data_IF_557889257117
#
_entry.id   IF_557889257117
#
_cell.length_a   1.000
_cell.length_b   1.000
_cell.length_c   1.000
_cell.angle_alpha   90.00
_cell.angle_beta   90.00
_cell.angle_gamma   90.00
#
_symmetry.space_group_name_H-M   'P 1'
#
loop_
_entity.id
_entity.type
_entity.pdbx_description
1 polymer ?
#
# COMPACT_ATOMS: atom_id res chain seq x y z
N UNK A 1 9.23 -33.41 -35.31
CA UNK A 1 8.21 -32.39 -34.95
C UNK A 1 7.28 -33.25 -34.13
N UNK A 2 8.09 -32.87 -32.76
CA UNK A 2 8.00 -33.42 -31.39
C UNK A 2 7.47 -32.65 -30.33
N UNK A 3 6.28 -32.57 -30.19
CA UNK A 3 5.47 -31.65 -29.77
C UNK A 3 6.22 -31.51 -28.17
N UNK A 4 6.61 -30.28 -27.92
CA UNK A 4 6.65 -30.34 -26.12
C UNK A 4 5.50 -29.39 -25.34
N UNK A 5 5.21 -30.28 -24.08
CA UNK A 5 4.11 -29.90 -23.36
C UNK A 5 4.46 -28.50 -22.80
N UNK A 6 3.71 -27.47 -22.81
CA UNK A 6 4.20 -26.45 -22.44
C UNK A 6 4.01 -26.85 -20.75
N UNK A 7 4.93 -26.47 -19.97
CA UNK A 7 4.56 -25.79 -18.48
C UNK A 7 3.59 -25.09 -18.29
N UNK A 8 2.32 -25.90 -17.47
CA UNK A 8 1.67 -24.74 -16.70
C UNK A 8 2.08 -24.10 -15.59
N UNK A 9 2.61 -23.28 -15.62
CA UNK A 9 2.70 -22.44 -14.24
C UNK A 9 1.81 -23.16 -13.42
N UNK A 10 1.51 -23.89 -12.24
CA UNK A 10 0.96 -24.02 -10.76
C UNK A 10 0.11 -23.05 -10.88
N UNK A 11 -0.62 -22.68 -10.70
CA UNK A 11 -1.20 -21.37 -9.74
C UNK A 11 -1.55 -21.93 -8.36
N UNK A 12 -1.02 -20.66 -8.03
CA UNK A 12 -1.16 -21.29 -6.32
C UNK A 12 -2.32 -21.15 -6.00
N UNK A 13 -3.22 -22.02 -5.40
CA UNK A 13 -4.60 -21.87 -5.17
C UNK A 13 -4.47 -21.14 -3.84
N UNK A 14 -5.75 -19.97 -4.05
CA UNK A 14 -6.54 -18.57 -3.85
C UNK A 14 -6.66 -19.84 -2.14
N UNK A 15 -6.37 -18.64 -1.23
CA UNK A 15 -6.58 -19.40 0.30
C UNK A 15 -8.22 -18.95 0.28
N UNK A 16 -8.89 -19.62 1.05
CA UNK A 16 -10.75 -19.13 1.33
C UNK A 16 -10.09 -18.36 2.31
N UNK A 17 -11.01 -17.67 2.72
CA UNK A 17 -11.75 -15.92 3.06
C UNK A 17 -11.40 -16.70 4.83
N UNK A 18 -11.40 -17.34 5.83
CA UNK A 18 -11.43 -17.85 6.48
C UNK A 18 -9.94 -17.80 7.14
N UNK A 19 -9.14 -18.70 6.23
CA UNK A 19 -7.42 -19.28 5.96
C UNK A 19 -6.73 -17.48 5.42
N UNK A 20 -7.21 -17.06 5.13
CA UNK A 20 -6.53 -15.39 4.33
C UNK A 20 -6.76 -14.84 6.02
N UNK A 21 -7.59 -14.55 6.39
CA UNK A 21 -7.31 -13.84 7.44
C UNK A 21 -5.86 -14.08 8.52
N UNK A 22 -6.04 -15.50 8.94
CA UNK A 22 -4.74 -15.67 9.66
C UNK A 22 -3.87 -15.90 9.08
N UNK A 23 -3.70 -15.71 7.54
CA UNK A 23 -2.48 -15.56 6.97
C UNK A 23 -1.86 -14.12 7.22
N UNK A 24 -3.09 -13.11 6.68
CA UNK A 24 -2.28 -11.50 6.72
C UNK A 24 -2.06 -11.21 8.37
N UNK A 25 -2.97 -11.89 9.64
CA UNK A 25 -2.49 -11.79 10.76
C UNK A 25 -1.11 -11.80 11.11
N UNK A 26 -0.41 -12.98 10.38
CA UNK A 26 1.16 -13.24 10.68
C UNK A 26 1.81 -12.94 9.82
N UNK A 27 1.79 -12.32 8.51
CA UNK A 27 2.49 -11.42 8.47
C UNK A 27 2.25 -9.70 8.67
N UNK A 28 1.07 -9.43 9.09
CA UNK A 28 0.85 -8.23 10.02
C UNK A 28 2.03 -8.24 11.02
N UNK A 29 2.10 -9.17 12.11
CA UNK A 29 2.95 -9.30 13.26
C UNK A 29 4.79 -9.18 13.31
N UNK A 30 4.75 -9.74 11.92
CA UNK A 30 6.06 -9.50 11.22
C UNK A 30 6.72 -8.24 10.59
N UNK A 31 5.42 -7.97 10.34
CA UNK A 31 6.17 -6.05 9.25
C UNK A 31 5.76 -5.21 10.77
N UNK A 32 4.73 -5.56 11.51
CA UNK A 32 5.15 -4.48 12.66
C UNK A 32 6.41 -4.36 13.14
N UNK A 33 7.13 -5.78 13.30
CA UNK A 33 8.22 -5.87 14.02
C UNK A 33 9.56 -4.45 13.46
N UNK A 34 9.70 -5.06 11.71
CA UNK A 34 10.02 -4.61 10.82
C UNK A 34 10.09 -3.33 10.91
N UNK A 35 8.83 -2.92 10.72
CA UNK A 35 8.43 -1.29 10.97
C UNK A 35 9.23 -0.69 11.90
N UNK A 36 9.34 -0.93 13.34
CA UNK A 36 9.62 -0.52 14.66
C UNK A 36 8.63 -0.54 15.23
N UNK A 37 6.88 -1.07 14.73
CA UNK A 37 5.94 -0.73 15.51
C UNK A 37 5.93 -1.97 16.84
N UNK A 38 7.24 -2.01 17.59
CA UNK A 38 6.84 -3.00 18.66
C UNK A 38 6.20 -2.71 19.42
N UNK A 39 5.06 -3.52 19.89
CA UNK A 39 3.70 -3.22 21.14
C UNK A 39 2.56 -2.10 20.96
N UNK A 40 2.73 -1.90 19.18
CA UNK A 40 1.68 -1.61 18.32
C UNK A 40 0.38 -2.42 18.62
N UNK A 41 -0.93 -1.93 18.77
CA UNK A 41 -1.92 -2.61 18.23
C UNK A 41 -2.32 -2.17 16.86
N UNK A 42 -3.09 -3.50 16.05
CA UNK A 42 -3.61 -3.32 14.83
C UNK A 42 -4.91 -3.62 14.11
N UNK A 43 -5.52 -2.07 14.12
CA UNK A 43 -7.10 -2.27 13.99
C UNK A 43 -7.53 -2.55 12.23
N UNK A 44 -8.04 -3.43 11.74
CA UNK A 44 -8.92 -3.79 10.54
C UNK A 44 -9.30 -2.57 9.88
N UNK A 45 -8.59 -1.67 8.93
CA UNK A 45 -9.90 -0.91 8.13
C UNK A 45 -10.71 -0.66 7.49
N UNK A 46 -9.86 -1.60 6.19
CA UNK A 46 -10.47 -2.11 4.84
C UNK A 46 -9.84 -3.11 4.08
N UNK A 47 -10.83 -4.22 3.48
CA UNK A 47 -10.11 -5.59 3.20
C UNK A 47 -11.07 -5.33 2.06
N UNK A 48 -9.90 -5.65 0.96
CA UNK A 48 -10.54 -5.65 -0.41
C UNK A 48 -9.35 -6.22 -1.46
N UNK A 49 -8.15 -5.47 -2.00
CA UNK A 49 -7.31 -5.98 -2.78
C UNK A 49 -6.24 -5.69 -1.76
N UNK A 50 -6.18 -5.18 -0.84
CA UNK A 50 -4.97 -4.96 0.02
C UNK A 50 -6.22 -5.48 1.30
N UNK A 51 -4.98 -5.88 2.66
CA UNK A 51 -5.55 -6.00 3.79
C UNK A 51 -4.92 -4.34 4.47
N UNK A 52 -5.60 -3.79 5.07
CA UNK A 52 -5.05 -2.32 5.92
C UNK A 52 -5.50 -2.20 6.80
N UNK A 53 -4.47 -1.68 7.40
CA UNK A 53 -4.88 -1.82 9.45
C UNK A 53 -3.96 -0.40 9.24
N UNK A 54 -5.16 -0.19 10.50
CA UNK A 54 -4.48 1.21 11.75
C UNK A 54 -3.34 0.57 12.59
N UNK A 55 -2.39 1.38 12.54
CA UNK A 55 -1.35 1.07 13.56
C UNK A 55 -1.20 2.21 14.78
N UNK A 56 -1.83 1.45 16.33
CA UNK A 56 -1.92 2.86 17.01
C UNK A 56 -0.80 1.94 18.12
N UNK A 57 -0.35 2.83 18.85
CA UNK A 57 0.41 2.69 20.22
C UNK A 57 -0.36 2.86 21.76
N UNK A 58 -0.13 1.82 22.30
CA UNK A 58 -1.44 1.43 23.39
C UNK A 58 -1.61 2.76 24.29
N UNK A 59 -2.56 2.88 24.33
CA UNK A 59 -3.01 4.68 25.08
C UNK A 59 -2.52 5.98 24.12
N UNK A 60 -2.15 5.37 22.96
CA UNK A 60 -1.60 7.05 21.60
C UNK A 60 -2.48 7.33 21.03
N UNK A 61 -2.40 8.27 19.88
CA UNK A 61 -2.91 8.00 18.66
C UNK A 61 -2.72 7.46 17.59
N UNK A 62 -3.25 6.90 16.64
CA UNK A 62 -2.77 6.49 15.44
C UNK A 62 -1.43 7.06 14.94
N UNK A 63 -0.48 5.96 14.72
CA UNK A 63 1.35 6.51 14.38
C UNK A 63 1.01 6.00 12.57
N UNK A 64 0.65 4.96 12.56
CA UNK A 64 0.74 4.70 10.82
C UNK A 64 -0.61 4.07 10.51
N UNK A 65 -0.47 3.72 8.92
CA UNK A 65 -1.49 2.79 8.38
C UNK A 65 -0.35 2.01 7.67
N UNK A 66 -0.68 0.68 7.96
CA UNK A 66 0.23 -0.33 7.22
C UNK A 66 -0.64 -1.22 6.31
N UNK A 67 -0.08 -1.20 5.24
CA UNK A 67 -0.95 -1.87 3.96
C UNK A 67 -0.28 -3.48 3.53
N UNK A 68 -0.83 -4.72 3.75
CA UNK A 68 -0.28 -5.63 3.06
C UNK A 68 -0.94 -5.93 1.89
N UNK A 69 -0.59 -6.30 0.90
CA UNK A 69 -0.84 -6.92 -0.94
C UNK A 69 -1.07 -8.24 -0.10
N UNK A 70 -2.05 -8.49 -1.07
CA UNK A 70 -2.65 -9.86 -1.61
C UNK A 70 -1.55 -11.09 -2.40
N UNK A 71 -0.91 -12.27 -1.66
CA UNK A 71 0.24 -12.66 -2.29
C UNK A 71 -0.10 -12.67 -4.01
N UNK A 72 0.77 -12.43 -4.83
CA UNK A 72 0.21 -12.56 -6.27
C UNK A 72 -0.61 -11.57 -7.29
N UNK A 73 -0.75 -10.44 -6.56
CA UNK A 73 -1.70 -9.17 -6.94
C UNK A 73 -0.91 -8.65 -7.61
N UNK A 74 0.40 -8.02 -6.77
CA UNK A 74 1.39 -7.22 -7.41
C UNK A 74 2.82 -7.99 -7.09
N UNK A 75 3.45 -7.56 -8.07
CA UNK A 75 5.09 -7.82 -8.07
C UNK A 75 5.62 -5.94 -6.91
N UNK A 76 7.07 -7.04 -6.38
CA UNK A 76 7.79 -6.23 -5.42
C UNK A 76 7.90 -4.82 -6.65
N UNK A 77 8.43 -4.99 -7.27
CA UNK A 77 8.84 -4.44 -8.65
C UNK A 77 8.08 -3.02 -8.65
N UNK A 78 6.82 -3.36 -9.17
CA UNK A 78 5.28 -2.42 -8.68
C UNK A 78 4.90 -1.36 -7.57
N UNK A 79 5.35 -2.88 -6.55
CA UNK A 79 5.01 -1.77 -5.33
C UNK A 79 5.94 -0.69 -4.95
N UNK A 80 7.77 -0.83 -5.31
CA UNK A 80 8.86 -0.26 -5.26
C UNK A 80 8.62 1.61 -6.25
N UNK A 81 8.10 0.41 -7.62
CA UNK A 81 7.65 2.23 -8.57
C UNK A 81 6.71 2.96 -7.83
N UNK A 82 5.65 2.61 -7.09
CA UNK A 82 4.40 2.76 -6.32
C UNK A 82 5.24 4.39 -5.02
N UNK A 83 5.74 3.14 -4.59
CA UNK A 83 6.65 3.83 -3.13
C UNK A 83 7.57 5.07 -3.40
N UNK A 84 8.59 4.67 -4.68
CA UNK A 84 9.48 5.58 -5.11
C UNK A 84 8.46 6.94 -5.63
N UNK A 85 7.53 6.50 -6.40
CA UNK A 85 6.43 7.63 -7.34
C UNK A 85 6.18 8.56 -5.77
N UNK A 86 5.41 8.25 -4.87
CA UNK A 86 5.06 9.03 -3.39
C UNK A 86 6.27 10.26 -2.73
N UNK A 87 7.39 9.57 -2.74
CA UNK A 87 8.43 9.81 -1.93
C UNK A 87 8.75 11.06 -2.98
N UNK A 88 9.04 11.06 -3.90
CA UNK A 88 9.00 12.24 -4.89
C UNK A 88 8.05 12.78 -4.71
N UNK A 89 5.94 12.54 -4.72
CA UNK A 89 5.38 13.85 -4.79
C UNK A 89 5.37 14.40 -3.30
N UNK A 90 5.65 13.26 -2.07
CA UNK A 90 5.72 13.95 -1.17
C UNK A 90 6.85 15.14 -0.63
N UNK A 91 8.14 14.67 -1.41
CA UNK A 91 9.28 15.70 -1.59
C UNK A 91 9.18 16.94 -2.24
N UNK A 92 8.31 17.12 -3.78
CA UNK A 92 8.91 18.23 -4.64
C UNK A 92 7.41 19.24 -4.95
N UNK A 93 6.13 17.69 -4.76
CA UNK A 93 4.64 18.41 -4.81
C UNK A 93 3.68 19.54 -4.00
N UNK A 94 4.02 20.49 -3.86
CA UNK A 94 2.99 21.42 -2.54
C UNK A 94 1.74 21.50 -3.27
N UNK A 95 1.08 20.92 -2.89
CA UNK A 95 -0.66 20.81 -3.32
C UNK A 95 -1.36 21.72 -2.35
N UNK A 96 -2.05 23.30 -2.58
CA UNK A 96 -2.41 24.14 -1.63
C UNK A 96 -3.46 23.35 -1.02
N UNK A 97 -4.34 23.07 0.03
CA UNK A 97 -4.70 22.50 1.13
C UNK A 97 -4.75 20.87 0.34
N UNK A 98 -4.11 20.12 0.11
CA UNK A 98 -3.68 18.81 -0.03
C UNK A 98 -2.86 18.18 0.57
N UNK A 99 -2.48 17.22 0.93
CA UNK A 99 -1.48 16.61 1.97
C UNK A 99 -1.86 14.99 1.11
N UNK A 100 -0.05 15.42 0.97
CA UNK A 100 0.25 13.79 0.32
C UNK A 100 0.73 12.55 1.60
N UNK A 101 0.09 11.55 1.01
CA UNK A 101 0.82 10.51 2.49
C UNK A 101 2.35 10.09 2.09
N UNK A 102 2.73 9.84 3.10
CA UNK A 102 3.94 9.91 3.74
C UNK A 102 4.37 8.23 3.84
N UNK A 103 4.98 7.74 2.52
CA UNK A 103 5.62 6.42 3.52
C UNK A 103 6.91 6.62 4.37
N UNK A 104 6.99 5.36 5.20
CA UNK A 104 7.35 4.89 6.68
C UNK A 104 8.72 3.86 5.73
N UNK A 105 9.76 4.31 5.74
CA UNK A 105 11.29 3.73 6.12
C UNK A 105 11.13 2.11 6.76
N UNK A 106 11.39 1.14 6.75
CA UNK A 106 11.71 0.13 7.60
C UNK A 106 12.98 0.13 8.19
N UNK A 107 13.54 -0.49 9.54
CA UNK A 107 14.72 -0.65 9.93
C UNK A 107 15.64 -0.94 9.24
N UNK A 108 15.42 -1.70 8.04
CA UNK A 108 16.43 -1.86 7.34
C UNK A 108 16.77 -0.56 6.19
N UNK A 109 15.93 0.18 6.18
CA UNK A 109 16.25 1.40 5.68
C UNK A 109 15.08 1.37 4.38
N UNK A 110 14.27 0.03 3.67
CA UNK A 110 13.43 -0.16 2.54
C UNK A 110 12.22 0.17 3.12
N UNK A 111 11.38 0.90 1.94
CA UNK A 111 10.12 1.14 2.69
C UNK A 111 9.11 0.27 1.94
N UNK A 112 9.58 -0.84 1.04
CA UNK A 112 8.65 -2.05 0.94
C UNK A 112 9.47 -3.22 1.24
N UNK A 113 8.33 -3.88 2.41
CA UNK A 113 8.89 -5.40 3.29
C UNK A 113 8.08 -6.40 2.65
N UNK A 114 9.31 -7.75 1.79
CA UNK A 114 8.63 -8.73 1.76
C UNK A 114 8.47 -10.19 2.99
N UNK A 115 7.77 -10.68 2.67
CA UNK A 115 7.24 -11.75 4.29
C UNK A 115 6.74 -12.79 3.73
N UNK A 116 8.04 -13.53 3.65
CA UNK A 116 7.99 -15.05 3.51
C UNK A 116 7.00 -16.26 4.87
N UNK A 117 5.82 -16.55 4.21
CA UNK A 117 5.10 -17.78 5.32
C UNK A 117 6.23 -18.99 5.35
N UNK A 118 5.65 -20.18 6.13
CA UNK A 118 6.13 -21.08 6.05
C UNK A 118 5.41 -21.86 5.33
N UNK A 119 4.33 -21.90 4.84
CA UNK A 119 3.42 -22.47 3.63
C UNK A 119 3.84 -21.64 1.99
N UNK A 120 5.33 -21.03 2.18
CA UNK A 120 5.52 -20.34 0.67
C UNK A 120 5.22 -19.15 0.22
N UNK A 121 4.11 -19.12 1.12
CA UNK A 121 3.36 -17.49 0.29
C UNK A 121 4.06 -16.13 1.13
N UNK A 122 4.09 -15.40 -0.24
CA UNK A 122 4.96 -14.41 0.04
C UNK A 122 3.97 -13.17 -0.47
N UNK A 123 3.69 -12.29 0.97
CA UNK A 123 3.13 -10.99 1.23
C UNK A 123 4.62 -9.76 1.21
N UNK A 124 3.56 -9.14 0.43
CA UNK A 124 4.66 -7.41 0.37
C UNK A 124 3.69 -6.74 1.66
N UNK A 125 4.21 -5.35 2.20
CA UNK A 125 4.02 -4.59 3.03
C UNK A 125 4.16 -3.38 2.76
N UNK A 126 3.40 -2.52 3.11
CA UNK A 126 3.91 -1.01 2.96
C UNK A 126 3.53 -0.27 4.20
N UNK A 127 4.35 0.53 5.17
CA UNK A 127 3.81 1.19 6.23
C UNK A 127 3.57 3.06 5.78
N UNK A 128 2.47 3.53 5.97
CA UNK A 128 2.49 4.97 5.71
C UNK A 128 2.40 5.75 6.95
N UNK A 129 2.65 7.35 7.11
CA UNK A 129 2.36 7.76 8.04
C UNK A 129 0.67 8.00 8.70
N UNK A 130 -0.02 7.87 9.79
CA UNK A 130 -1.40 7.90 9.29
C UNK A 130 -1.53 9.03 8.70
N UNK A 131 -2.97 9.06 8.72
CA UNK A 131 -3.65 10.16 8.13
C UNK A 131 -4.67 10.25 8.24
N UNK A 132 -5.21 11.43 9.46
CA UNK A 132 -6.98 11.55 9.84
C UNK A 132 -7.87 12.10 8.98
N UNK A 133 -9.05 11.55 8.93
CA UNK A 133 -10.05 11.70 7.83
C UNK A 133 -11.37 11.22 7.71
N UNK A 134 -12.63 11.70 7.40
CA UNK A 134 -13.70 11.49 7.63
C UNK A 134 -14.25 10.83 5.97
N UNK A 135 -14.97 10.20 6.00
CA UNK A 135 -15.70 9.78 4.61
C UNK A 135 -16.93 10.82 4.77
N UNK A 136 -16.99 11.95 3.16
CA UNK A 136 -17.67 12.92 3.37
C UNK A 136 -19.10 12.02 2.99
N UNK A 137 -20.45 12.86 3.71
CA UNK A 137 -21.45 12.42 3.44
C UNK A 137 -21.82 13.09 1.71
N UNK A 138 -22.53 11.54 1.37
CA UNK A 138 -22.86 12.03 -0.06
C UNK A 138 -24.04 12.25 -0.46
N UNK A 139 -25.09 13.00 0.54
CA UNK A 139 -26.61 12.99 0.32
C UNK A 139 -25.99 14.79 0.38
N UNK A 140 -24.94 15.33 0.70
CA UNK A 140 -24.23 16.48 0.77
C UNK A 140 -23.95 16.87 -0.81
N UNK A 141 -24.98 17.18 -1.20
CA UNK A 141 -24.62 17.88 -3.02
C UNK A 141 -23.49 18.99 -3.44
N UNK A 142 -23.30 19.50 -2.13
CA UNK A 142 -22.53 20.93 -2.36
C UNK A 142 -20.70 20.19 -2.10
N UNK A 143 -20.89 19.64 -0.86
CA UNK A 143 -19.39 18.84 -0.35
C UNK A 143 -19.25 18.14 -1.46
N UNK A 144 -20.08 16.96 -2.17
CA UNK A 144 -19.71 16.61 -2.94
C UNK A 144 -19.28 17.16 -4.36
N UNK A 145 -19.28 18.51 -5.05
CA UNK A 145 -18.95 19.24 -5.69
C UNK A 145 -17.46 19.88 -5.86
N UNK A 146 -17.61 20.08 -4.08
CA UNK A 146 -16.02 20.82 -3.84
C UNK A 146 -15.40 19.42 -4.26
N UNK A 147 -15.46 18.33 -3.73
CA UNK A 147 -14.40 17.57 -3.71
C UNK A 147 -14.21 16.79 -4.95
N UNK A 148 -15.03 16.78 -5.75
CA UNK A 148 -14.83 16.33 -7.09
C UNK A 148 -14.09 17.87 -7.96
N UNK A 149 -14.17 18.51 -7.37
CA UNK A 149 -13.29 20.06 -8.03
C UNK A 149 -11.65 19.60 -7.61
N UNK A 150 -11.71 19.57 -6.68
CA UNK A 150 -10.57 19.33 -5.50
C UNK A 150 -9.73 18.23 -6.13
N UNK A 151 -10.50 16.78 -6.77
CA UNK A 151 -9.74 15.95 -7.11
C UNK A 151 -9.77 16.51 -8.61
N UNK A 152 -10.35 16.64 -9.14
CA UNK A 152 -9.93 17.58 -10.72
C UNK A 152 -8.85 18.60 -11.08
N UNK A 153 -8.47 19.01 -9.61
CA UNK A 153 -7.28 19.56 -9.45
C UNK A 153 -6.51 18.96 -9.27
N UNK A 154 -6.18 17.75 -8.43
CA UNK A 154 -5.04 17.39 -8.00
C UNK A 154 -4.72 16.21 -9.00
N UNK A 155 -5.63 15.69 -9.72
CA UNK A 155 -5.46 15.06 -10.44
C UNK A 155 -4.83 15.65 -12.13
N UNK A 156 -4.90 16.82 -12.34
CA UNK A 156 -4.16 17.59 -13.61
C UNK A 156 -3.15 18.19 -12.78
N UNK A 157 -2.44 18.30 -11.38
CA UNK A 157 -1.51 18.23 -10.75
C UNK A 157 -0.40 17.56 -10.95
N UNK A 158 -1.03 15.73 -10.75
CA UNK A 158 -0.16 14.73 -10.74
C UNK A 158 0.31 14.24 -12.46
N UNK A 159 -0.95 14.59 -12.91
CA UNK A 159 -0.62 14.40 -14.81
C UNK A 159 0.65 15.49 -14.90
N UNK A 160 0.40 16.58 -14.65
CA UNK A 160 1.52 17.68 -14.88
C UNK A 160 2.88 17.00 -14.49
N UNK A 161 3.03 16.60 -13.01
CA UNK A 161 4.25 16.28 -12.72
C UNK A 161 4.80 15.00 -12.85
N UNK A 162 3.78 14.11 -13.44
CA UNK A 162 4.28 12.73 -14.38
C UNK A 162 5.26 13.17 -15.56
N UNK A 163 4.55 14.24 -16.14
CA UNK A 163 5.13 14.61 -17.16
C UNK A 163 6.50 15.01 -17.06
N UNK A 164 6.84 15.23 -16.41
CA UNK A 164 8.47 15.86 -15.79
C UNK A 164 9.42 14.50 -15.41
N UNK A 165 8.64 13.41 -15.18
CA UNK A 165 9.53 12.40 -15.05
C UNK A 165 10.34 11.58 -15.91
N UNK A 166 11.65 11.46 -16.49
CA UNK A 166 11.63 10.85 -17.56
C UNK A 166 11.25 9.41 -17.55
N UNK A 167 10.62 8.88 -18.18
CA UNK A 167 10.17 6.94 -17.73
C UNK A 167 12.13 6.31 -17.13
N UNK A 168 11.64 5.39 -16.05
CA UNK A 168 12.61 4.86 -15.24
C UNK A 168 13.14 3.87 -16.66
N UNK A 169 14.24 3.42 -17.11
CA UNK A 169 14.84 3.04 -18.18
C UNK A 169 14.43 1.45 -18.01
N UNK A 170 13.66 0.88 -18.88
CA UNK A 170 13.30 -0.48 -18.24
C UNK A 170 14.85 -0.99 -18.54
N UNK A 171 15.08 -2.08 -17.64
CA UNK A 171 16.05 -2.79 -17.99
C UNK A 171 15.84 -4.25 -19.18
N UNK A 172 16.58 -3.75 -19.75
CA UNK A 172 17.09 -4.81 -21.42
C UNK A 172 17.19 -6.03 -20.51
#
# INVERSE_FOLDING_TARGET
MVDEPGMREDAVPNPGPESAGSLFDIAADVLLERYGFIGCVLEPLCYSENHTYRVTRLNENPVATLRICRPGYRSLRELQAEIDWLFHLYGEVKLEGIEIIRPILALDGSAVQAVTLPDGSVFHGVAFAYMDGVTPDEGDGETMRRLFRRLGSLAAALHEHTRGLEPAAAPH
#
